data_IF_670765169469
#
_entry.id   IF_670765169469
#
_cell.length_a   1.000
_cell.length_b   1.000
_cell.length_c   1.000
_cell.angle_alpha   90.00
_cell.angle_beta   90.00
_cell.angle_gamma   90.00
#
_symmetry.space_group_name_H-M   'P 1'
#
loop_
_entity.id
_entity.type
_entity.pdbx_description
1 polymer ?
#
# COMPACT_ATOMS: atom_id res chain seq x y z
N UNK A 1 1.18 -0.63 -11.08
CA UNK A 1 2.35 -0.71 -11.53
C UNK A 1 3.52 -0.43 -11.44
N UNK A 2 4.71 -0.19 -11.12
CA UNK A 2 6.04 0.81 -11.12
C UNK A 2 6.43 -0.05 -12.48
N UNK A 3 7.00 1.26 -13.59
CA UNK A 3 8.01 0.58 -14.59
C UNK A 3 8.96 -0.20 -14.23
N UNK A 4 9.64 -1.01 -15.50
CA UNK A 4 10.43 -2.36 -14.99
C UNK A 4 11.57 -0.97 -14.66
N UNK A 5 12.41 -0.34 -15.47
CA UNK A 5 13.23 0.38 -15.14
C UNK A 5 13.57 1.66 -13.88
N UNK A 6 12.25 1.52 -13.48
CA UNK A 6 11.96 2.17 -11.81
C UNK A 6 12.20 1.42 -10.78
N UNK A 7 11.53 0.09 -10.88
CA UNK A 7 11.88 -0.52 -9.79
C UNK A 7 13.09 -0.52 -8.86
N UNK A 8 12.99 -0.87 -7.52
CA UNK A 8 13.28 -1.42 -6.53
C UNK A 8 14.04 0.26 -6.06
N UNK A 9 13.50 1.57 -6.75
CA UNK A 9 13.99 2.91 -6.11
C UNK A 9 12.94 3.21 -5.12
N UNK A 10 12.25 2.77 -4.53
CA UNK A 10 11.32 2.68 -3.18
C UNK A 10 10.02 3.91 -3.78
N UNK A 11 9.63 4.15 -5.08
CA UNK A 11 8.49 4.74 -5.82
C UNK A 11 7.59 4.33 -5.56
N UNK A 12 7.34 2.91 -5.79
CA UNK A 12 6.07 2.44 -4.57
C UNK A 12 5.56 2.68 -3.32
N UNK A 13 6.55 2.51 -2.12
CA UNK A 13 6.36 3.20 -1.39
C UNK A 13 6.23 4.83 -0.55
N UNK A 14 7.01 5.62 -1.98
CA UNK A 14 6.67 7.54 -1.72
C UNK A 14 5.36 7.22 -2.72
N UNK A 15 4.90 6.93 -3.23
CA UNK A 15 3.79 7.44 -4.02
C UNK A 15 2.46 6.87 -2.82
N UNK A 16 2.59 5.81 -2.24
CA UNK A 16 1.88 5.03 -1.47
C UNK A 16 1.86 5.85 -0.23
N UNK A 17 2.89 6.51 0.31
CA UNK A 17 2.45 7.43 1.24
C UNK A 17 2.05 8.55 1.32
N UNK A 18 2.69 9.14 0.16
CA UNK A 18 2.30 10.55 -0.96
C UNK A 18 0.52 10.55 -0.48
N UNK A 19 -0.12 9.16 -1.38
CA UNK A 19 -1.27 9.43 -1.36
C UNK A 19 -1.86 8.84 0.27
N UNK A 20 -1.68 8.04 0.98
CA UNK A 20 -1.73 8.32 2.21
C UNK A 20 -2.18 8.92 2.80
N UNK A 21 -1.05 10.06 2.79
CA UNK A 21 -1.13 10.85 3.56
C UNK A 21 -2.24 12.26 3.32
N UNK A 22 -1.87 12.31 2.23
CA UNK A 22 -3.55 13.31 2.03
C UNK A 22 -4.64 12.98 2.03
N UNK A 23 -5.21 11.24 1.81
CA UNK A 23 -5.83 10.56 2.47
C UNK A 23 -6.42 11.17 3.51
N UNK A 24 -5.09 11.03 4.74
CA UNK A 24 -5.78 10.90 6.11
C UNK A 24 -5.59 12.60 6.53
N UNK A 25 -5.22 13.69 5.90
CA UNK A 25 -5.21 14.87 6.04
C UNK A 25 -6.65 15.21 5.90
N UNK A 26 -7.25 14.38 4.68
CA UNK A 26 -8.76 15.04 3.76
C UNK A 26 -9.41 14.57 4.98
N UNK A 27 -9.41 13.18 5.20
CA UNK A 27 -10.44 12.27 5.61
C UNK A 27 -10.16 11.27 6.89
N UNK A 28 -9.31 12.25 7.69
CA UNK A 28 -8.80 11.72 8.87
C UNK A 28 -8.35 10.10 9.27
N UNK A 29 -8.55 9.23 7.96
CA UNK A 29 -8.21 7.91 8.18
C UNK A 29 -8.26 7.32 6.62
N UNK A 30 -7.04 6.34 6.52
CA UNK A 30 -7.21 5.94 5.08
C UNK A 30 -6.37 4.23 5.63
N UNK A 31 -6.98 3.47 4.29
CA UNK A 31 -6.21 2.30 4.64
C UNK A 31 -6.08 1.83 2.41
N UNK A 32 -4.65 1.25 2.61
CA UNK A 32 -4.39 0.28 1.20
C UNK A 32 -5.06 -0.68 1.21
N UNK A 33 -5.44 -1.53 0.14
CA UNK A 33 -5.55 -2.78 -0.12
C UNK A 33 -4.74 -3.10 -0.50
N UNK A 34 -4.23 -4.40 -0.75
CA UNK A 34 -3.38 -5.17 -1.32
C UNK A 34 -3.58 -6.93 -1.28
N UNK A 35 -3.16 -7.83 -2.22
CA UNK A 35 -3.30 -8.88 -2.10
C UNK A 35 -2.30 -9.12 -0.54
N UNK A 36 -2.26 -10.60 0.39
CA UNK A 36 -1.63 -10.44 1.34
C UNK A 36 -0.37 -11.26 0.84
N UNK A 37 -0.59 -11.74 -0.65
CA UNK A 37 0.69 -12.55 -1.20
C UNK A 37 1.55 -11.33 -2.07
N UNK A 38 1.04 -10.87 -1.79
CA UNK A 38 2.23 -9.29 -2.52
C UNK A 38 3.13 -9.12 -1.38
N UNK A 39 4.30 -9.74 -0.79
CA UNK A 39 4.72 -9.59 -0.13
C UNK A 39 5.78 -8.36 -0.15
N UNK A 40 6.20 -7.73 -1.60
CA UNK A 40 6.77 -6.72 -1.85
C UNK A 40 6.29 -5.73 -1.60
N UNK A 41 4.84 -5.54 -2.17
CA UNK A 41 3.82 -4.76 -1.67
C UNK A 41 3.68 -4.43 0.25
N UNK A 42 3.19 -5.31 1.21
CA UNK A 42 2.79 -5.75 2.08
C UNK A 42 4.74 -4.88 3.11
N UNK A 43 5.95 -5.08 2.66
CA UNK A 43 6.99 -4.89 2.70
C UNK A 43 7.17 -3.42 2.73
N UNK A 44 6.74 -2.96 1.43
CA UNK A 44 6.86 -1.76 0.66
C UNK A 44 5.90 -0.32 2.38
N UNK A 45 4.80 -0.62 2.59
CA UNK A 45 3.79 -0.20 3.54
C UNK A 45 4.07 -0.20 4.68
N UNK A 46 4.41 -1.28 5.60
CA UNK A 46 5.11 -1.43 6.57
C UNK A 46 6.78 -0.64 6.68
N UNK A 47 7.63 -0.45 5.82
CA UNK A 47 8.36 0.88 5.84
C UNK A 47 7.65 1.92 5.92
N UNK A 48 6.43 2.54 4.97
CA UNK A 48 6.08 3.44 5.32
C UNK A 48 5.25 3.74 6.64
N UNK A 49 5.33 3.13 7.60
CA UNK A 49 4.34 3.20 8.94
C UNK A 49 3.31 3.19 8.65
N UNK A 50 3.02 2.04 7.87
CA UNK A 50 1.63 1.12 8.10
C UNK A 50 1.54 0.14 8.51
N UNK A 51 0.33 -0.39 9.33
CA UNK A 51 0.48 -1.76 9.81
C UNK A 51 -0.20 -2.50 8.95
N UNK A 52 -0.26 -3.86 8.80
CA UNK A 52 -1.15 -5.18 8.05
C UNK A 52 -2.80 -5.39 9.01
N UNK A 53 -3.74 -5.41 8.42
CA UNK A 53 -4.80 -5.89 8.98
C UNK A 53 -5.64 -6.82 7.53
N UNK A 54 -5.12 -8.27 8.22
CA UNK A 54 -5.30 -9.41 7.64
C UNK A 54 -7.15 -9.04 7.27
N UNK A 55 -7.47 -9.18 5.82
CA UNK A 55 -8.92 -9.33 5.49
C UNK A 55 -9.47 -10.93 4.69
N UNK A 56 -10.51 -10.98 4.78
CA UNK A 56 -11.09 -12.24 3.66
C UNK A 56 -11.32 -11.09 2.41
N UNK A 57 -10.97 -11.61 1.36
CA UNK A 57 -11.87 -11.17 0.01
C UNK A 57 -13.46 -11.63 0.19
N UNK A 58 -13.84 -11.15 -0.47
CA UNK A 58 -15.26 -10.69 -0.85
C UNK A 58 -15.48 -12.59 -1.82
N UNK A 59 -16.38 -13.23 -1.57
CA UNK A 59 -16.32 -14.50 -2.41
C UNK A 59 -17.83 -13.72 -3.34
N UNK A 60 -17.98 -13.68 -4.25
CA UNK A 60 -19.02 -13.39 -5.05
C UNK A 60 -19.59 -14.64 -5.48
N UNK A 61 -20.47 -15.22 -4.85
CA UNK A 61 -21.04 -16.45 -5.00
C UNK A 61 -22.20 -16.41 -6.70
#
# INVERSE_FOLDING_TARGET
LTAPGARGLGLGAAVSRFVGDALVRDFGRAALMVDAADAAAVAAYERVGMRGVPLRAAAVG
#
